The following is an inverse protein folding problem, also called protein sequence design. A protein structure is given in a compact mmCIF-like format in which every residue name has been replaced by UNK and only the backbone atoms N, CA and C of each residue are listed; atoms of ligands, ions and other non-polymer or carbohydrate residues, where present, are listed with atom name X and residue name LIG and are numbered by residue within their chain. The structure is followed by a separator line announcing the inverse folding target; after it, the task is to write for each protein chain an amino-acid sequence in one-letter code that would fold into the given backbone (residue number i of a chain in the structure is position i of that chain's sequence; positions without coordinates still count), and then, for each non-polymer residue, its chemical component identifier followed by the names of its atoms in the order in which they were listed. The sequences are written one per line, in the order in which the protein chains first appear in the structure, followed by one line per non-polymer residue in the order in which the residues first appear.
data_IF_534013947836
#
_entry.id   IF_534013947836
#
_cell.length_a   1.000
_cell.length_b   1.000
_cell.length_c   1.000
_cell.angle_alpha   90.00
_cell.angle_beta   90.00
_cell.angle_gamma   90.00
#
_symmetry.space_group_name_H-M   'P 1'
#
loop_
_entity.id
_entity.type
_entity.pdbx_description
1 polymer ?
#
# COMPACT_ATOMS: atom_id res chain seq x y z
N UNK A 1 1.10 14.25 2.67
CA UNK A 1 -0.01 13.63 3.64
C UNK A 1 -0.56 12.86 2.33
N UNK A 2 -1.29 11.58 2.13
CA UNK A 2 -1.98 10.77 1.35
C UNK A 2 -3.09 10.34 1.94
N UNK A 3 -3.83 11.31 2.39
CA UNK A 3 -5.37 10.83 2.67
C UNK A 3 -5.98 10.14 1.77
N UNK A 4 -6.27 8.51 2.73
CA UNK A 4 -7.09 7.44 1.56
C UNK A 4 -8.47 8.14 2.17
N UNK A 5 -9.50 7.92 1.26
CA UNK A 5 -10.87 8.70 1.21
C UNK A 5 -11.96 7.75 2.83
N UNK A 6 -12.98 8.19 3.32
CA UNK A 6 -13.79 7.89 4.49
C UNK A 6 -13.59 9.02 5.25
N UNK A 7 -14.58 8.98 5.87
CA UNK A 7 -15.01 10.14 6.91
C UNK A 7 -14.96 9.57 8.27
N UNK A 8 -14.20 8.57 8.67
CA UNK A 8 -13.47 8.20 9.51
C UNK A 8 -12.18 8.21 10.22
N UNK A 9 -11.96 8.36 11.44
CA UNK A 9 -10.55 8.78 11.99
C UNK A 9 -8.78 7.77 11.23
N UNK A 10 -8.31 8.54 10.60
CA UNK A 10 -7.13 7.68 10.60
C UNK A 10 -6.73 6.93 10.97
N UNK A 11 -6.20 5.45 10.70
CA UNK A 11 -5.49 4.19 11.58
C UNK A 11 -4.43 3.85 11.38
N UNK A 12 -4.06 4.96 10.52
CA UNK A 12 -2.42 4.74 10.33
C UNK A 12 -1.65 5.53 9.72
N UNK A 13 -0.76 6.07 9.34
CA UNK A 13 -0.07 6.99 8.44
C UNK A 13 1.36 5.89 7.79
N UNK A 14 1.57 6.66 6.47
CA UNK A 14 2.48 6.29 5.52
C UNK A 14 3.66 7.12 5.15
N UNK A 15 4.44 6.88 6.08
CA UNK A 15 6.06 7.77 4.58
C UNK A 15 6.27 7.24 3.39
N UNK A 16 6.33 7.64 2.82
CA UNK A 16 6.86 7.07 1.65
C UNK A 16 6.81 8.22 0.31
N UNK A 17 7.38 8.12 -0.57
CA UNK A 17 7.39 8.70 -2.17
C UNK A 17 6.11 8.60 -2.75
N UNK A 18 5.49 9.73 -3.43
CA UNK A 18 4.38 9.22 -3.97
C UNK A 18 4.29 8.50 -5.41
N UNK A 19 5.45 8.39 -5.63
CA UNK A 19 6.39 7.21 -7.06
C UNK A 19 5.96 5.87 -6.05
N UNK A 20 6.69 5.81 -5.37
CA UNK A 20 6.08 4.19 -4.13
C UNK A 20 4.14 3.77 -3.46
N UNK A 21 4.02 4.72 -3.32
CA UNK A 21 2.02 4.91 -3.35
C UNK A 21 1.52 4.28 -4.95
N UNK A 22 2.05 5.01 -5.55
CA UNK A 22 1.49 4.49 -6.86
C UNK A 22 1.77 3.22 -7.79
N UNK A 23 3.21 3.19 -7.08
CA UNK A 23 3.45 1.75 -7.63
C UNK A 23 2.81 0.50 -7.05
N UNK A 24 2.60 0.80 -5.46
CA UNK A 24 1.88 -0.13 -4.23
C UNK A 24 0.57 -0.37 -5.01
N UNK A 25 -0.40 1.09 -5.01
CA UNK A 25 -1.83 0.76 -5.61
C UNK A 25 -2.38 0.27 -5.81
N UNK A 26 -1.06 0.15 -7.33
CA UNK A 26 -2.15 -0.08 -8.94
C UNK A 26 -1.02 -1.83 -8.83
N UNK A 27 -0.67 -2.39 -8.04
CA UNK A 27 0.08 -4.19 -7.97
C UNK A 27 1.17 -4.07 -8.60
N UNK A 28 1.87 -3.22 -8.54
CA UNK A 28 3.60 -3.64 -8.70
C UNK A 28 4.32 -4.19 -7.57
N UNK A 29 3.50 -3.84 -6.50
CA UNK A 29 4.22 -4.38 -5.05
C UNK A 29 3.35 -5.23 -4.74
N UNK A 30 3.82 -6.78 -3.43
CA UNK A 30 3.25 -7.57 -2.91
C UNK A 30 2.70 -7.26 -2.13
N UNK A 31 1.47 -7.56 -1.20
CA UNK A 31 1.39 -7.40 -0.31
C UNK A 31 2.48 -7.27 1.49
N UNK A 32 3.14 -8.40 1.68
CA UNK A 32 4.44 -8.07 2.06
C UNK A 32 5.29 -7.07 1.75
N UNK A 33 5.65 -6.63 0.61
CA UNK A 33 6.60 -5.94 0.02
C UNK A 33 5.95 -4.28 0.85
N UNK A 34 4.55 -4.08 0.79
CA UNK A 34 3.88 -2.94 1.06
C UNK A 34 3.47 -3.16 2.95
N UNK A 35 3.63 -3.91 3.33
CA UNK A 35 3.77 -4.03 4.99
C UNK A 35 5.10 -3.85 5.61
N UNK A 36 6.11 -3.77 5.09
CA UNK A 36 7.75 -3.53 5.40
C UNK A 36 7.40 -2.05 4.89
N UNK A 37 6.56 -0.94 4.40
CA UNK A 37 6.92 0.08 4.55
C UNK A 37 7.11 0.89 5.98
N UNK A 38 7.69 2.44 6.20
CA UNK A 38 7.52 2.78 7.43
C UNK A 38 6.19 3.45 7.30
N UNK A 39 5.03 2.50 8.47
CA UNK A 39 4.00 2.85 8.72
C UNK A 39 3.90 2.95 10.47
N UNK A 40 2.91 3.97 11.03
CA UNK A 40 2.84 4.26 12.02
C UNK A 40 1.19 3.76 12.09
N UNK A 41 1.49 3.30 13.28
CA UNK A 41 -0.42 2.72 13.48
C UNK A 41 -0.66 1.41 13.12
N UNK A 42 -1.90 1.26 13.44
CA UNK A 42 -2.68 -0.15 12.77
C UNK A 42 -3.11 0.11 11.66
N UNK A 43 -2.43 -0.65 10.03
CA UNK A 43 -2.28 -0.57 9.05
C UNK A 43 -3.05 -2.08 8.12
N UNK A 44 -4.00 -1.94 7.93
CA UNK A 44 -4.86 -2.84 6.59
C UNK A 44 -3.92 -2.53 4.88
N UNK A 45 -3.14 -3.24 5.08
CA UNK A 45 -2.38 -3.00 3.62
C UNK A 45 -3.27 -3.59 2.24
N UNK A 46 -4.37 -4.46 2.75
CA UNK A 46 -5.42 -4.82 1.52
C UNK A 46 -5.67 -3.55 1.00
N UNK A 47 -6.16 -2.61 1.55
CA UNK A 47 -6.96 -1.20 1.95
C UNK A 47 -6.33 -0.21 0.75
N UNK A 48 -4.87 -0.75 0.51
CA UNK A 48 -4.40 0.34 -0.45
C UNK A 48 -4.43 0.26 -1.56
N UNK A 49 -4.59 -1.18 -2.41
CA UNK A 49 -4.64 -1.84 -3.79
C UNK A 49 -5.63 -1.20 -4.14
N UNK A 50 -5.95 0.08 -4.82
CA UNK A 50 -7.26 0.39 -5.56
C UNK A 50 -7.05 -0.44 -7.07
N UNK A 51 -6.51 -1.14 -7.68
CA UNK A 51 -6.72 -2.00 -8.64
C UNK A 51 -5.91 -3.49 -8.60
N UNK A 52 -6.49 -4.27 -8.37
CA UNK A 52 -6.59 -5.47 -8.80
C UNK A 52 -6.73 -6.03 -10.25
N UNK A 53 -5.63 -5.53 -11.00
CA UNK A 53 -5.42 -5.56 -12.55
C UNK A 53 -5.25 -7.00 -12.76
N UNK A 54 -4.37 -7.90 -11.64
CA UNK A 54 -3.95 -9.33 -11.73
C UNK A 54 -4.53 -9.66 -10.39
N UNK A 55 -4.07 -11.10 -9.73
CA UNK A 55 -4.21 -11.58 -8.89
C UNK A 55 -2.46 -10.37 -7.77
N UNK A 56 -2.73 -10.24 -6.81
CA UNK A 56 -1.40 -9.51 -6.17
C UNK A 56 -0.83 -10.63 -6.33
N UNK A 57 0.99 -10.53 -7.05
CA UNK A 57 1.97 -11.37 -7.01
C UNK A 57 1.93 -11.84 -5.22
N UNK A 58 2.40 -13.14 -5.44
CA UNK A 58 2.58 -13.82 -4.16
C UNK A 58 3.95 -13.98 -3.53
N UNK A 59 4.96 -13.50 -4.68
CA UNK A 59 6.09 -13.27 -4.32
C UNK A 59 6.83 -12.17 -4.83
N UNK A 60 7.84 -11.68 -4.51
CA UNK A 60 8.89 -10.68 -4.55
C UNK A 60 9.36 -10.42 -6.07
N UNK A 61 9.53 -9.11 -6.65
CA UNK A 61 10.18 -9.20 -8.33
C UNK A 61 11.63 -9.38 -7.99
N UNK A 62 12.09 -10.42 -9.00
CA UNK A 62 13.72 -10.26 -9.15
C UNK A 62 13.84 -9.78 -10.29
N UNK A 63 15.40 -8.81 -9.74
CA UNK A 63 15.44 -8.01 -11.20
C UNK A 63 16.28 -9.00 -11.93
#
# INVERSE_FOLDING_TARGET
VVVVGGDAEPTATLRATRFDVLRGAFGRRSLGQIAAWDWSGDVNVEAMVLSRFAPPRTSPLVE
#
